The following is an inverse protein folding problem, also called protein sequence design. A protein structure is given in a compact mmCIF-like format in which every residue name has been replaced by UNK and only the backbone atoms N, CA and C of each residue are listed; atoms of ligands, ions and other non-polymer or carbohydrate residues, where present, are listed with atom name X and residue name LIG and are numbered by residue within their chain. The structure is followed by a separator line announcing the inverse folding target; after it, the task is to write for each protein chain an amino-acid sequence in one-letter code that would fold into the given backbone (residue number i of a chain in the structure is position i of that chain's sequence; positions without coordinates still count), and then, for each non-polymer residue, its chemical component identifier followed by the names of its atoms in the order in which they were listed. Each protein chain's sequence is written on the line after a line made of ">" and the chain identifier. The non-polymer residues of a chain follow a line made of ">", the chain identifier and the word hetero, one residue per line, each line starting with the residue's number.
data_IF_300991243733
#
_entry.id   IF_300991243733
#
_cell.length_a   1.000
_cell.length_b   1.000
_cell.length_c   1.000
_cell.angle_alpha   90.00
_cell.angle_beta   90.00
_cell.angle_gamma   90.00
#
_symmetry.space_group_name_H-M   'P 1'
#
loop_
_entity.id
_entity.type
_entity.pdbx_description
1 polymer ?
#
# COMPACT_ATOMS: atom_id res chain seq x y z
N UNK A 1 2.85 28.15 -21.84
CA UNK A 1 1.51 27.40 -21.71
C UNK A 1 1.64 25.71 -20.98
N UNK A 2 1.35 25.92 -19.82
CA UNK A 2 1.90 24.59 -19.27
C UNK A 2 1.05 23.68 -19.15
N UNK A 3 1.43 22.40 -19.58
CA UNK A 3 1.26 21.24 -19.75
C UNK A 3 0.49 20.53 -18.37
N UNK A 4 -0.59 20.66 -18.46
CA UNK A 4 -1.39 20.01 -17.42
C UNK A 4 -1.51 18.52 -17.47
N UNK A 5 -0.39 18.06 -17.00
CA UNK A 5 -0.61 16.62 -16.67
C UNK A 5 -1.72 16.39 -15.95
N UNK A 6 -2.93 16.11 -16.85
CA UNK A 6 -4.07 15.47 -16.23
C UNK A 6 -3.64 14.18 -15.38
N UNK A 7 -3.15 14.33 -14.31
CA UNK A 7 -3.60 12.96 -12.97
C UNK A 7 -4.82 12.19 -13.16
N UNK A 8 -4.02 11.24 -14.31
CA UNK A 8 -5.29 10.18 -14.36
C UNK A 8 -6.42 10.33 -13.12
N UNK A 9 -7.47 11.06 -13.10
CA UNK A 9 -8.53 10.85 -12.14
C UNK A 9 -9.34 9.86 -12.37
N UNK A 10 -9.50 8.83 -11.16
CA UNK A 10 -9.50 7.56 -10.90
C UNK A 10 -11.17 6.87 -11.88
N UNK A 11 -10.37 7.04 -12.77
CA UNK A 11 -11.59 5.85 -13.93
C UNK A 11 -11.41 5.03 -13.45
N UNK A 12 -12.39 3.38 -13.25
CA UNK A 12 -11.89 2.84 -12.93
C UNK A 12 -11.07 1.99 -13.41
N UNK A 13 -10.07 1.54 -12.91
CA UNK A 13 -8.87 0.96 -13.19
C UNK A 13 -9.36 -0.33 -14.24
N UNK A 14 -8.89 -0.77 -15.77
CA UNK A 14 -9.18 -1.53 -16.02
C UNK A 14 -9.07 -2.93 -15.16
N UNK A 15 -9.23 -4.05 -15.74
CA UNK A 15 -8.94 -5.48 -15.27
C UNK A 15 -7.59 -5.49 -15.16
N UNK A 16 -6.67 -5.60 -16.20
CA UNK A 16 -5.58 -5.88 -16.44
C UNK A 16 -4.84 -4.21 -15.65
N UNK A 17 -4.87 -3.74 -15.09
CA UNK A 17 -4.44 -2.07 -14.70
C UNK A 17 -4.19 -2.94 -13.33
N UNK A 18 -5.44 -3.21 -12.83
CA UNK A 18 -5.57 -3.94 -11.25
C UNK A 18 -4.60 -4.76 -11.12
N UNK A 19 -4.60 -5.93 -11.69
CA UNK A 19 -3.61 -6.99 -11.88
C UNK A 19 -2.35 -6.23 -11.84
N UNK A 20 -1.99 -5.80 -12.59
CA UNK A 20 -0.24 -4.85 -12.42
C UNK A 20 -0.12 -4.36 -11.18
N UNK A 21 -1.38 -3.41 -10.66
CA UNK A 21 -1.05 -2.74 -9.46
C UNK A 21 -0.90 -3.64 -8.59
N UNK A 22 -1.77 -4.82 -8.69
CA UNK A 22 -1.70 -5.91 -7.23
C UNK A 22 -0.02 -6.39 -7.31
N UNK A 23 0.81 -6.36 -8.30
CA UNK A 23 1.84 -7.18 -8.58
C UNK A 23 3.01 -6.45 -8.36
N UNK A 24 2.75 -5.13 -8.40
CA UNK A 24 4.10 -4.23 -8.60
C UNK A 24 3.76 -3.07 -7.09
N UNK A 25 2.36 -2.50 -6.62
CA UNK A 25 2.33 -1.75 -5.64
C UNK A 25 1.52 -2.19 -4.39
N UNK A 26 0.94 -3.68 -4.73
CA UNK A 26 0.36 -4.27 -3.13
C UNK A 26 0.79 -5.61 -3.56
N UNK A 27 1.86 -5.77 -3.43
CA UNK A 27 2.77 -7.14 -3.40
C UNK A 27 2.14 -7.88 -1.99
N UNK A 28 1.15 -8.84 -1.92
CA UNK A 28 1.44 -9.86 -1.00
C UNK A 28 -0.02 -9.46 -0.47
N UNK A 29 -0.62 -8.09 -0.89
CA UNK A 29 -1.93 -7.86 0.46
C UNK A 29 -3.65 -8.47 -0.24
N UNK A 30 -3.65 -8.39 1.04
CA UNK A 30 -5.34 -8.81 0.67
C UNK A 30 -6.11 -8.56 -0.26
N UNK A 31 -6.78 -8.93 -0.65
CA UNK A 31 -8.22 -8.16 -2.21
C UNK A 31 -8.84 -7.08 -1.09
N UNK A 32 -8.94 -7.15 0.21
CA UNK A 32 -9.48 -5.69 0.71
C UNK A 32 -9.01 -4.92 1.18
N UNK A 33 -7.60 -5.09 1.47
CA UNK A 33 -6.31 -4.02 1.38
C UNK A 33 -5.99 -3.37 0.19
N UNK A 34 -6.30 -4.32 -0.82
CA UNK A 34 -6.33 -3.61 -2.14
C UNK A 34 -7.16 -2.69 -2.62
N UNK A 35 -8.41 -3.01 -2.50
CA UNK A 35 -9.21 -2.01 -2.43
C UNK A 35 -9.71 -0.67 -1.63
N UNK A 36 -8.90 -0.75 -0.06
CA UNK A 36 -8.75 -0.17 0.85
C UNK A 36 -7.54 1.25 -0.09
N UNK A 37 -6.53 0.27 -0.36
CA UNK A 37 -5.57 1.40 -0.87
C UNK A 37 -6.10 1.86 -2.16
N UNK A 38 -7.00 1.23 -2.64
CA UNK A 38 -7.30 2.22 -3.95
C UNK A 38 -8.67 2.92 -3.72
N UNK A 39 -9.43 3.04 -2.85
CA UNK A 39 -10.01 3.48 -2.34
C UNK A 39 -9.88 5.07 -1.77
N UNK A 40 -8.70 5.02 -0.61
CA UNK A 40 -7.63 5.89 -0.67
C UNK A 40 -7.07 6.49 -1.58
N UNK A 41 -6.47 6.28 -2.68
CA UNK A 41 -6.10 6.50 -3.87
C UNK A 41 -6.63 7.86 -4.79
N UNK A 42 -8.34 7.03 -4.36
CA UNK A 42 -9.19 7.87 -5.61
C UNK A 42 -9.52 9.06 -4.21
N UNK A 43 -9.51 8.86 -3.19
CA UNK A 43 -10.32 9.67 -2.36
C UNK A 43 -9.04 11.06 -1.80
N UNK A 44 -7.86 10.61 -2.39
CA UNK A 44 -6.72 11.33 -2.44
C UNK A 44 -5.95 12.09 -3.33
N UNK A 45 -6.48 12.09 -4.31
CA UNK A 45 -6.48 11.78 -5.55
C UNK A 45 -4.81 11.50 -5.87
N UNK A 46 -4.19 10.33 -5.17
CA UNK A 46 -3.21 9.80 -5.61
C UNK A 46 -2.60 8.84 -6.66
N UNK A 47 -1.52 8.76 -7.37
CA UNK A 47 -1.61 7.97 -8.36
C UNK A 47 -0.50 7.04 -7.84
N UNK A 48 -1.45 5.42 -7.56
CA UNK A 48 -0.36 4.28 -7.68
C UNK A 48 0.46 3.60 -8.25
N UNK A 49 0.45 4.25 -9.47
CA UNK A 49 1.33 3.60 -10.87
C UNK A 49 2.60 4.79 -10.73
N UNK A 50 2.27 6.33 -10.23
CA UNK A 50 3.64 7.02 -9.13
C UNK A 50 4.23 6.90 -8.60
N UNK A 51 4.02 5.34 -7.67
CA UNK A 51 4.27 5.32 -6.55
C UNK A 51 4.04 6.15 -5.50
N UNK A 52 2.82 6.85 -5.89
CA UNK A 52 2.65 7.72 -4.93
C UNK A 52 2.07 7.45 -3.64
N UNK A 53 1.39 6.45 -4.02
CA UNK A 53 0.72 5.18 -2.97
C UNK A 53 0.77 3.74 -3.14
N UNK A 54 1.17 3.07 -2.14
CA UNK A 54 1.48 1.67 -2.42
C UNK A 54 0.94 0.72 -0.58
N UNK A 55 0.47 -0.62 -1.13
CA UNK A 55 -0.12 -1.35 0.04
C UNK A 55 1.39 -2.85 0.06
N UNK A 56 1.54 -2.82 1.55
CA UNK A 56 1.90 -3.84 1.77
C UNK A 56 1.30 -4.80 2.84
N UNK A 57 1.26 -5.97 3.33
CA UNK A 57 1.30 -6.67 4.52
C UNK A 57 0.93 -5.72 5.57
N UNK A 58 2.16 -5.07 6.02
CA UNK A 58 2.35 -4.02 7.04
C UNK A 58 1.08 -2.84 6.83
N UNK A 59 0.86 -2.39 5.72
CA UNK A 59 -0.19 -1.41 5.95
C UNK A 59 0.01 -0.57 4.48
N UNK A 60 -0.95 0.70 4.34
CA UNK A 60 -0.88 1.53 3.15
C UNK A 60 0.06 2.58 3.63
N UNK A 61 0.56 2.84 2.32
CA UNK A 61 2.04 3.74 2.47
C UNK A 61 2.15 4.80 1.62
N UNK A 62 2.32 6.20 1.98
CA UNK A 62 2.42 7.23 1.00
C UNK A 62 3.65 7.54 1.04
N UNK A 63 4.16 8.06 -0.07
CA UNK A 63 5.41 8.39 -0.74
C UNK A 63 5.66 9.47 -0.28
N UNK A 64 6.68 10.33 -0.10
CA UNK A 64 7.37 12.16 -0.12
C UNK A 64 6.42 12.37 -1.17
N UNK A 65 6.81 11.99 -2.30
CA UNK A 65 5.65 12.57 -3.66
C UNK A 65 4.59 12.46 -3.95
N UNK A 66 4.01 11.93 -3.30
CA UNK A 66 2.31 11.78 -2.91
C UNK A 66 2.00 12.40 -1.93
N UNK A 67 2.60 13.15 -0.72
CA UNK A 67 2.43 13.95 0.05
C UNK A 67 2.89 14.89 -0.67
N UNK A 68 3.95 15.50 -1.67
CA UNK A 68 4.23 16.71 -1.58
C UNK A 68 2.81 17.23 -3.44
N UNK A 69 2.65 16.07 -3.74
CA UNK A 69 1.25 16.21 -4.75
C UNK A 69 0.44 16.38 -4.26
N UNK A 70 -0.44 16.07 -2.78
CA UNK A 70 -1.08 16.63 -2.00
C UNK A 70 -1.07 17.96 -1.68
N UNK A 71 0.33 18.26 -1.25
CA UNK A 71 0.38 19.92 -0.66
C UNK A 71 0.31 20.56 -2.01
N UNK A 72 0.65 20.31 -3.50
CA UNK A 72 0.55 21.28 -4.10
C UNK A 72 -1.24 21.27 -4.83
N UNK A 73 -1.96 20.18 -4.32
CA UNK A 73 -3.16 20.11 -4.91
C UNK A 73 -4.23 20.87 -4.01
N UNK A 74 -3.58 21.15 -3.01
CA UNK A 74 -4.20 21.81 -1.99
C UNK A 74 -4.33 23.81 -1.98
N UNK A 75 -3.14 24.15 -3.38
CA UNK A 75 -2.43 25.56 -3.66
C UNK A 75 -2.13 26.31 -2.51
N UNK A 76 -2.13 25.95 -1.70
CA UNK A 76 -1.46 26.47 -0.20
C UNK A 76 -0.19 26.15 0.29
N UNK A 77 0.47 24.98 -0.74
CA UNK A 77 1.88 24.99 -0.49
C UNK A 77 2.33 25.96 -0.96
N UNK A 78 3.66 26.16 -0.32
CA UNK A 78 4.71 27.73 -0.79
C UNK A 78 6.25 27.16 -0.43
N UNK A 79 6.73 26.31 -1.26
CA UNK A 79 8.01 26.01 -0.70
C UNK A 79 8.19 25.33 0.80
N UNK A 80 9.58 24.49 0.63
CA UNK A 80 10.09 23.90 1.52
C UNK A 80 11.59 23.63 1.51
N UNK A 81 11.72 23.73 2.72
CA UNK A 81 13.50 23.36 2.97
C UNK A 81 14.29 22.28 3.72
N UNK A 82 15.33 21.88 3.43
CA UNK A 82 15.82 20.76 4.31
C UNK A 82 17.28 20.88 4.82
N UNK A 83 17.35 20.96 5.84
CA UNK A 83 18.84 20.97 6.68
C UNK A 83 19.43 20.21 7.01
N UNK A 84 20.49 20.04 7.53
CA UNK A 84 21.06 18.81 7.80
C UNK A 84 21.86 18.99 9.37
N UNK A 85 22.41 18.04 10.11
CA UNK A 85 22.77 18.53 11.40
C UNK A 85 23.77 17.22 11.22
N UNK A 86 25.17 17.59 11.49
CA UNK A 86 26.15 16.27 11.42
C UNK A 86 26.51 16.48 12.65
N UNK A 87 27.23 15.40 13.16
CA UNK A 87 28.14 15.61 15.13
C UNK A 87 29.21 14.24 14.48
N UNK A 88 30.39 14.79 14.75
CA UNK A 88 31.85 13.90 14.23
C UNK A 88 31.94 13.75 12.91
N UNK A 89 31.44 14.51 12.20
CA UNK A 89 31.26 14.21 10.47
C UNK A 89 30.31 13.08 10.17
N UNK A 90 29.52 12.68 11.01
CA UNK A 90 28.55 11.67 10.98
C UNK A 90 27.03 12.36 10.59
N UNK A 91 26.14 12.39 9.34
CA UNK A 91 24.79 12.50 9.47
C UNK A 91 23.78 12.27 11.09
N UNK A 92 23.49 13.35 11.54
CA UNK A 92 22.80 13.43 12.69
C UNK A 92 21.08 13.72 12.45
N UNK A 93 21.05 13.98 12.01
CA UNK A 93 19.67 14.74 11.76
C UNK A 93 19.04 15.58 10.21
N UNK A 94 17.91 15.40 9.94
CA UNK A 94 17.48 16.40 8.95
C UNK A 94 16.38 17.14 9.58
N UNK A 95 16.57 18.21 9.42
CA UNK A 95 15.29 18.90 9.79
C UNK A 95 14.66 19.74 8.39
N UNK A 96 13.31 19.30 8.13
CA UNK A 96 12.59 20.14 7.29
C UNK A 96 11.73 21.17 7.36
N UNK A 97 11.87 22.18 7.01
CA UNK A 97 10.93 23.12 7.13
C UNK A 97 9.64 23.98 5.91
N UNK A 98 8.77 23.63 6.05
CA UNK A 98 7.36 23.68 5.45
C UNK A 98 6.73 24.89 5.23
N UNK A 99 6.52 25.72 3.94
CA UNK A 99 6.06 27.14 4.34
C UNK A 99 4.64 27.28 3.42
N UNK A 100 3.29 27.34 4.15
CA UNK A 100 1.93 27.09 3.99
C UNK A 100 1.72 28.79 3.88
N UNK A 101 0.76 29.00 2.72
CA UNK A 101 0.23 30.18 2.51
C UNK A 101 -0.52 31.14 3.51
N UNK A 102 -1.21 30.12 4.23
CA UNK A 102 -2.51 30.51 5.05
C UNK A 102 -1.41 29.80 6.58
N UNK A 103 -0.46 29.83 6.63
CA UNK A 103 0.25 30.33 8.17
C UNK A 103 1.28 31.10 8.09
N UNK A 104 1.61 32.18 9.67
CA UNK A 104 2.29 32.79 9.79
C UNK A 104 3.75 32.18 9.85
N UNK A 105 3.71 31.02 10.83
CA UNK A 105 4.57 30.09 11.31
C UNK A 105 4.50 28.96 10.47
N UNK A 106 6.35 28.71 9.98
CA UNK A 106 6.33 27.41 8.98
C UNK A 106 6.43 26.22 10.06
N UNK A 107 6.04 25.25 9.97
CA UNK A 107 6.06 24.34 9.96
C UNK A 107 7.31 22.85 10.34
N UNK A 108 8.25 23.24 11.01
CA UNK A 108 9.55 22.06 11.09
C UNK A 108 9.23 21.14 11.73
N UNK A 109 9.49 19.83 10.88
CA UNK A 109 9.92 18.93 11.64
C UNK A 109 11.48 18.07 11.33
N UNK A 110 11.81 17.62 12.35
CA UNK A 110 13.23 17.32 12.92
C UNK A 110 13.28 15.66 13.03
N UNK A 111 14.05 15.09 11.96
CA UNK A 111 14.18 13.66 11.81
C UNK A 111 15.40 12.84 12.76
N UNK A 112 15.26 12.31 12.83
CA UNK A 112 16.76 11.48 13.90
C UNK A 112 17.45 10.54 13.33
N UNK A 113 18.47 10.67 11.75
CA UNK A 113 19.14 9.03 11.66
C UNK A 113 19.22 8.28 12.25
N UNK A 114 19.65 7.65 13.93
CA UNK A 114 19.47 6.11 14.57
C UNK A 114 18.05 5.92 14.27
N UNK A 115 16.76 6.75 14.42
CA UNK A 115 15.39 6.19 14.50
C UNK A 115 15.24 5.52 13.21
N UNK A 116 15.59 6.54 11.60
CA UNK A 116 15.30 6.10 10.79
C UNK A 116 15.82 5.13 10.05
N UNK A 117 16.63 4.76 10.40
CA UNK A 117 18.18 4.49 9.36
C UNK A 117 17.95 2.93 9.34
N UNK A 118 17.93 2.61 8.23
CA UNK A 118 17.51 0.75 8.27
C UNK A 118 18.74 0.09 7.61
N UNK A 119 19.81 -0.56 9.12
CA UNK A 119 21.46 -0.35 8.48
C UNK A 119 21.58 -1.69 7.41
N UNK A 120 20.44 -2.50 7.34
CA UNK A 120 20.27 -3.64 6.07
C UNK A 120 20.25 -2.75 4.60
N UNK A 121 19.72 -1.93 4.47
CA UNK A 121 19.10 -1.41 3.45
C UNK A 121 20.17 -1.10 2.83
N UNK A 122 20.30 -1.41 1.52
CA UNK A 122 21.33 -0.89 0.41
C UNK A 122 20.99 0.59 -0.11
N UNK A 123 20.04 1.10 -0.07
CA UNK A 123 19.98 2.73 -0.43
C UNK A 123 20.17 3.59 1.11
N UNK A 124 19.94 2.94 1.77
CA UNK A 124 20.53 3.91 3.39
C UNK A 124 21.65 3.99 3.34
N UNK A 125 22.55 2.53 2.97
CA UNK A 125 24.09 2.42 2.85
C UNK A 125 24.81 3.51 2.02
N UNK A 126 24.02 3.57 0.92
CA UNK A 126 24.68 4.41 -0.68
C UNK A 126 23.99 5.93 -0.34
N UNK A 127 23.03 5.75 0.24
CA UNK A 127 22.48 7.79 -0.28
C UNK A 127 21.69 7.71 1.16
N UNK A 128 22.49 7.96 2.40
CA UNK A 128 21.84 8.01 3.53
C UNK A 128 21.69 9.49 4.08
N UNK A 129 21.86 10.83 2.95
CA UNK A 129 21.31 11.91 3.64
C UNK A 129 20.07 12.03 2.49
N UNK A 130 19.84 11.24 1.17
CA UNK A 130 18.84 11.32 0.42
C UNK A 130 17.43 10.92 1.07
N UNK A 131 18.19 9.51 1.95
CA UNK A 131 17.32 9.11 2.90
C UNK A 131 16.45 9.39 3.95
N UNK A 132 16.99 10.62 4.59
CA UNK A 132 16.63 10.92 5.78
C UNK A 132 15.87 12.03 5.29
N UNK A 133 16.55 12.82 4.30
CA UNK A 133 15.83 13.71 3.63
C UNK A 133 14.27 13.74 3.24
N UNK A 134 13.95 12.50 2.57
CA UNK A 134 12.99 12.26 2.42
C UNK A 134 12.00 11.92 3.58
N UNK A 135 12.54 11.49 4.53
CA UNK A 135 11.71 10.99 5.64
C UNK A 135 11.28 12.74 6.45
N UNK A 136 12.16 12.89 6.39
CA UNK A 136 11.76 14.37 7.64
C UNK A 136 10.89 15.32 6.73
N UNK A 137 10.39 15.26 4.91
CA UNK A 137 10.04 16.12 4.42
C UNK A 137 8.54 15.54 4.20
N UNK A 138 8.42 14.15 3.95
CA UNK A 138 7.28 13.28 4.08
C UNK A 138 6.88 13.71 5.15
N UNK A 139 7.24 13.69 6.68
CA UNK A 139 6.69 14.19 7.65
C UNK A 139 6.33 15.69 8.03
N UNK A 140 7.44 16.35 7.31
CA UNK A 140 6.92 17.98 7.57
C UNK A 140 5.59 18.31 6.71
N UNK A 141 5.63 17.71 5.30
CA UNK A 141 4.87 17.81 4.73
C UNK A 141 3.18 16.87 4.84
N UNK A 142 2.95 15.58 5.48
CA UNK A 142 2.06 15.23 6.35
C UNK A 142 0.91 16.19 7.39
N UNK A 143 2.46 16.94 8.04
CA UNK A 143 1.78 17.88 9.49
C UNK A 143 1.40 19.14 9.11
N UNK A 144 2.39 19.59 7.73
CA UNK A 144 1.49 20.97 7.21
C UNK A 144 -0.02 20.94 6.39
N UNK A 145 0.05 19.94 5.72
CA UNK A 145 -1.19 19.66 4.90
C UNK A 145 -2.45 18.72 5.73
N UNK A 146 -2.36 18.57 7.31
CA UNK A 146 -3.26 17.81 7.86
C UNK A 146 -3.85 16.43 6.98
N UNK A 147 -2.61 15.82 6.69
CA UNK A 147 -3.35 14.34 5.88
C UNK A 147 -3.32 13.13 6.86
N UNK A 148 -4.39 12.81 7.67
CA UNK A 148 -4.90 11.99 8.24
C UNK A 148 -5.05 10.60 7.01
N UNK A 149 -4.59 9.25 8.10
CA UNK A 149 -4.84 8.31 7.67
C UNK A 149 -3.49 7.76 6.55
N UNK A 150 -2.92 8.40 6.36
CA UNK A 150 -1.58 7.95 5.27
C UNK A 150 -0.51 7.96 6.31
N UNK A 151 0.03 7.22 6.44
CA UNK A 151 1.60 7.00 6.36
C UNK A 151 2.77 7.15 5.47
N UNK A 152 4.34 7.59 6.03
CA UNK A 152 5.03 6.99 5.31
C UNK A 152 5.27 5.27 6.08
N UNK A 153 6.40 4.59 4.74
CA UNK A 153 6.46 3.32 5.21
C UNK A 153 7.91 3.30 6.16
N UNK A 154 8.47 4.93 6.36
CA UNK A 154 9.83 4.67 7.31
C UNK A 154 9.47 5.16 8.67
N UNK A 155 8.32 5.03 9.15
CA UNK A 155 7.74 5.27 10.58
C UNK A 155 7.16 4.25 11.21
N UNK A 156 7.69 2.92 10.22
CA UNK A 156 7.50 1.60 10.88
C UNK A 156 9.14 1.06 11.18
N UNK A 157 8.93 0.34 12.33
CA UNK A 157 9.88 -0.61 12.41
C UNK A 157 10.22 -1.47 11.29
N UNK A 158 11.59 -1.75 10.98
CA UNK A 158 11.62 -2.75 10.19
C UNK A 158 11.04 -4.23 10.73
N UNK A 159 11.35 -4.48 12.30
CA UNK A 159 11.29 -5.72 13.02
C UNK A 159 9.75 -5.52 13.87
N UNK A 160 9.44 -6.49 13.57
CA UNK A 160 8.03 -6.25 14.27
C UNK A 160 6.90 -6.53 13.65
N UNK A 161 5.44 -7.13 14.06
CA UNK A 161 4.73 -6.77 13.33
C UNK A 161 3.92 -5.67 12.73
N UNK A 162 3.57 -4.33 11.81
CA UNK A 162 3.40 -3.48 11.94
C UNK A 162 2.23 -2.93 12.86
N UNK A 163 2.41 -1.94 13.20
CA UNK A 163 1.37 -1.33 14.34
C UNK A 163 0.10 -0.97 12.87
N UNK A 164 -1.15 -1.91 13.15
CA UNK A 164 -2.05 -2.04 11.83
C UNK A 164 -1.68 -3.12 10.55
N UNK A 165 -0.59 -4.19 10.95
CA UNK A 165 -0.43 -5.06 10.12
C UNK A 165 -1.92 -5.94 10.28
N UNK A 166 -2.53 -5.81 9.02
CA UNK A 166 -4.33 -6.61 9.30
C UNK A 166 -3.68 -7.80 9.02
N UNK A 167 -4.08 -8.72 9.95
CA UNK A 167 -3.81 -10.40 9.67
C UNK A 167 -4.46 -10.58 8.61
N UNK A 168 -3.53 -11.19 8.06
CA UNK A 168 -4.27 -11.75 6.37
C UNK A 168 -5.24 -12.33 6.89
N UNK A 169 -6.72 -12.02 6.92
CA UNK A 169 -8.12 -12.64 7.36
C UNK A 169 -9.08 -12.07 5.85
N UNK A 170 -9.83 -12.96 6.03
CA UNK A 170 -10.61 -13.19 4.47
C UNK A 170 -12.33 -13.08 5.63
N UNK A 171 -12.80 -12.66 5.37
CA UNK A 171 -14.92 -12.27 5.83
C UNK A 171 -15.36 -13.53 5.21
N UNK A 172 -15.25 -14.10 5.98
CA UNK A 172 -16.68 -15.41 5.93
C UNK A 172 -17.56 -15.48 6.39
N UNK A 173 -18.98 -15.15 6.16
CA UNK A 173 -20.09 -15.02 6.45
C UNK A 173 -20.44 -13.94 7.72
N UNK A 174 -19.67 -13.00 7.62
CA UNK A 174 -19.42 -11.79 8.57
C UNK A 174 -18.31 -12.09 9.35
N UNK A 175 -17.58 -13.28 9.72
CA UNK A 175 -16.55 -13.49 10.67
C UNK A 175 -15.11 -13.14 10.04
N UNK A 176 -14.40 -12.49 10.61
CA UNK A 176 -12.70 -12.44 9.92
C UNK A 176 -12.47 -13.71 10.54
N UNK A 177 -12.09 -14.24 9.70
CA UNK A 177 -10.88 -15.55 9.70
C UNK A 177 -9.56 -15.50 9.13
N UNK A 178 -8.76 -15.50 10.29
CA UNK A 178 -7.13 -15.57 9.72
C UNK A 178 -7.01 -16.67 8.72
N UNK A 179 -5.83 -16.35 7.82
CA UNK A 179 -5.84 -17.20 6.02
C UNK A 179 -4.38 -17.24 6.01
N UNK A 180 -3.69 -18.04 5.70
CA UNK A 180 -2.26 -18.31 5.06
C UNK A 180 -2.49 -18.13 3.07
N UNK A 181 -2.47 -16.99 2.89
CA UNK A 181 -2.27 -16.97 1.80
C UNK A 181 -1.34 -17.90 1.08
N UNK A 182 -1.13 -19.36 0.30
CA UNK A 182 -0.35 -19.71 -0.25
C UNK A 182 0.19 -19.15 -1.58
N UNK A 183 1.52 -19.09 -1.69
CA UNK A 183 2.10 -18.18 -2.65
C UNK A 183 1.84 -18.89 -3.99
N UNK A 184 0.98 -19.90 -4.09
CA UNK A 184 0.73 -20.71 -5.72
C UNK A 184 -0.69 -20.04 -6.15
N UNK A 185 -0.49 -19.90 -7.93
CA UNK A 185 -1.53 -19.65 -8.70
C UNK A 185 -2.65 -20.56 -8.64
N UNK A 186 -3.60 -20.35 -8.92
CA UNK A 186 -4.64 -21.60 -9.20
C UNK A 186 -4.42 -22.18 -10.09
N UNK A 187 -4.78 -23.77 -9.42
CA UNK A 187 -3.83 -24.95 -10.43
C UNK A 187 -5.11 -25.13 -11.92
N UNK A 188 -6.02 -24.27 -11.59
CA UNK A 188 -7.20 -24.47 -13.16
C UNK A 188 -6.69 -22.98 -14.19
N UNK A 189 -7.18 -21.88 -14.25
CA UNK A 189 -6.76 -20.55 -15.00
C UNK A 189 -5.23 -20.33 -14.50
N UNK A 190 -4.65 -19.86 -13.53
CA UNK A 190 -3.43 -20.05 -13.33
C UNK A 190 -3.42 -18.34 -13.11
N UNK A 191 -4.26 -17.64 -12.72
CA UNK A 191 -4.88 -16.58 -13.18
C UNK A 191 -5.18 -16.01 -11.42
N UNK A 192 -5.72 -17.03 -11.11
CA UNK A 192 -6.30 -16.53 -9.72
C UNK A 192 -5.87 -16.96 -8.41
N UNK A 193 -5.66 -16.53 -7.37
CA UNK A 193 -5.49 -17.01 -5.84
C UNK A 193 -6.06 -18.82 -5.57
N UNK A 194 -5.51 -19.50 -5.71
CA UNK A 194 -6.41 -20.45 -4.54
C UNK A 194 -7.36 -20.00 -3.49
N UNK A 195 -8.86 -20.80 -3.59
CA UNK A 195 -9.41 -20.81 -2.50
C UNK A 195 -8.96 -20.54 -0.59
N UNK A 196 -8.98 -20.37 -0.24
CA UNK A 196 -8.70 -20.48 1.38
C UNK A 196 -9.30 -21.53 1.66
N UNK A 197 -8.77 -22.10 2.87
CA UNK A 197 -9.57 -23.48 3.36
C UNK A 197 -10.53 -23.17 3.63
N UNK A 198 -10.95 -22.24 4.78
CA UNK A 198 -12.31 -21.27 5.23
C UNK A 198 -13.55 -21.45 4.01
N UNK A 199 -13.18 -20.96 2.63
CA UNK A 199 -13.80 -20.70 1.60
C UNK A 199 -14.07 -22.27 0.88
N UNK A 200 -13.26 -22.82 1.02
CA UNK A 200 -13.35 -24.66 0.33
C UNK A 200 -13.92 -25.39 0.82
N UNK A 201 -14.12 -25.02 2.45
CA UNK A 201 -14.99 -26.18 3.19
C UNK A 201 -16.77 -25.95 2.94
N UNK A 202 -16.67 -24.52 2.86
CA UNK A 202 -18.43 -24.01 2.07
C UNK A 202 -18.21 -25.18 0.87
N UNK A 203 -17.69 -24.81 -0.11
CA UNK A 203 -17.26 -25.59 -1.08
C UNK A 203 -17.62 -26.30 -1.50
N UNK A 204 -17.30 -28.02 -0.52
CA UNK A 204 -16.71 -29.02 -0.45
C UNK A 204 -18.15 -29.91 0.03
N UNK A 205 -19.08 -29.75 0.31
CA UNK A 205 -20.58 -29.81 0.94
C UNK A 205 -21.84 -29.42 -0.25
N UNK A 206 -21.58 -28.92 -1.38
CA UNK A 206 -22.21 -27.98 -2.70
C UNK A 206 -21.31 -29.47 -3.54
N UNK A 207 -20.37 -29.41 -3.63
CA UNK A 207 -19.39 -30.68 -4.92
C UNK A 207 -19.96 -31.66 -4.14
N UNK A 208 -20.15 -32.38 -2.78
CA UNK A 208 -20.05 -33.54 -2.30
C UNK A 208 -22.07 -33.97 -2.79
N UNK A 209 -22.62 -32.81 -2.64
CA UNK A 209 -24.20 -33.00 -2.83
C UNK A 209 -24.37 -33.31 -4.36
N UNK A 210 -23.63 -32.39 -5.40
CA UNK A 210 -23.39 -33.04 -6.73
C UNK A 210 -23.14 -34.12 -7.30
N UNK A 211 -22.00 -34.96 -6.67
CA UNK A 211 -21.54 -35.84 -6.66
C UNK A 211 -20.29 -35.75 -7.36
N UNK A 212 -19.90 -34.65 -7.24
CA UNK A 212 -18.28 -33.85 -8.10
C UNK A 212 -17.19 -33.71 -6.96
N UNK A 213 -16.18 -33.93 -7.57
CA UNK A 213 -14.81 -34.02 -6.41
C UNK A 213 -14.80 -32.27 -6.66
N UNK A 214 -13.80 -31.52 -5.52
CA UNK A 214 -13.35 -30.09 -5.93
C UNK A 214 -11.67 -29.86 -6.22
N UNK A 215 -11.38 -30.02 -7.15
CA UNK A 215 -10.10 -30.07 -7.33
C UNK A 215 -9.04 -29.36 -6.47
N UNK A 216 -7.87 -29.76 -6.28
CA UNK A 216 -6.78 -28.73 -4.94
C UNK A 216 -6.56 -27.53 -5.64
N UNK A 217 -6.23 -26.52 -5.46
CA UNK A 217 -5.38 -25.66 -5.46
C UNK A 217 -6.26 -24.47 -6.66
N UNK A 218 -7.77 -24.93 -6.92
CA UNK A 218 -8.45 -23.90 -7.47
C UNK A 218 -9.11 -22.84 -7.06
N UNK A 219 -9.32 -21.99 -7.27
CA UNK A 219 -10.59 -20.66 -7.35
C UNK A 219 -11.40 -20.93 -7.53
N UNK A 220 -12.03 -19.85 -6.74
CA UNK A 220 -14.03 -19.45 -6.40
C UNK A 220 -14.48 -19.66 -7.70
N UNK A 221 -13.77 -18.60 -8.51
CA UNK A 221 -14.62 -19.09 -9.60
C UNK A 221 -14.53 -20.11 -10.70
N UNK A 222 -13.33 -20.28 -10.88
CA UNK A 222 -13.57 -22.59 -11.40
C UNK A 222 -14.20 -23.02 -11.05
N UNK A 223 -13.78 -23.46 -9.22
CA UNK A 223 -14.94 -23.89 -8.66
C UNK A 223 -16.38 -23.91 -9.07
N UNK A 224 -16.85 -22.77 -8.99
CA UNK A 224 -18.37 -22.12 -9.41
C UNK A 224 -18.70 -22.52 -10.83
N UNK A 225 -17.99 -22.66 -11.81
CA UNK A 225 -17.41 -23.64 -13.13
C UNK A 225 -17.91 -24.56 -13.02
N UNK A 226 -16.84 -25.25 -12.58
CA UNK A 226 -16.69 -26.75 -12.34
C UNK A 226 -17.78 -27.43 -12.08
N UNK A 227 -18.59 -26.62 -10.39
CA UNK A 227 -20.08 -26.96 -10.56
C UNK A 227 -21.28 -26.94 -11.11
N UNK A 228 -21.23 -25.86 -12.03
CA UNK A 228 -22.38 -25.55 -12.65
C UNK A 228 -22.48 -26.91 -14.28
N UNK A 229 -20.98 -27.06 -14.67
CA UNK A 229 -20.94 -27.95 -15.70
C UNK A 229 -20.74 -29.76 -15.23
N UNK A 230 -21.14 -29.22 -13.61
CA UNK A 230 -21.47 -30.91 -13.29
C UNK A 230 -22.80 -31.38 -13.15
N UNK A 231 -23.45 -30.66 -13.39
CA UNK A 231 -25.01 -31.08 -13.34
C UNK A 231 -24.94 -32.44 -14.25
N UNK A 232 -25.99 -33.40 -13.25
CA UNK A 232 -25.99 -35.06 -14.31
C UNK A 232 -27.06 -34.30 -15.22
N UNK A 233 -26.93 -34.91 -16.15
CA UNK A 233 -28.29 -34.99 -17.46
C UNK A 233 -29.51 -36.17 -16.95
#
# INVERSE_FOLDING_TARGET
>A
MTTDTEIAVAGEYSAHQREILLETVAKGCSPEQFMLMLELAKRYRLDPFARQIWATPAGIFVGRDGFLALAHASGNFDGMETTFEEQDGKLFSATCTVYHKKMQHPIRVTVRFDEFNRPNSDAWRRMPYVMLQKCAEAHALRRAFCVTGLYDEAEFPTEGPARGAFAPTVTVDGEPVPVERVSERCSQCGLHDPMVDAFRERYRAAFEEAGVVLPEGVCEECAKELWKHGEPQ
#
